data_IF_166406760920
#
_entry.id   IF_166406760920
#
_cell.length_a   1.000
_cell.length_b   1.000
_cell.length_c   1.000
_cell.angle_alpha   90.00
_cell.angle_beta   90.00
_cell.angle_gamma   90.00
#
_symmetry.space_group_name_H-M   'P 1'
#
loop_
_entity.id
_entity.type
_entity.pdbx_description
1 polymer ?
#
# COMPACT_ATOMS: atom_id res chain seq x y z
N UNK A 1 -10.55 10.88 -34.98
CA UNK A 1 -8.97 10.22 -34.30
C UNK A 1 -8.02 11.05 -33.34
N UNK A 2 -8.13 10.72 -32.13
CA UNK A 2 -7.35 11.49 -30.94
C UNK A 2 -5.37 11.42 -31.50
N UNK A 3 -4.83 12.43 -31.59
CA UNK A 3 -3.60 11.86 -32.19
C UNK A 3 -2.47 11.73 -31.56
N UNK A 4 -3.02 11.54 -30.02
CA UNK A 4 -1.95 11.55 -29.00
C UNK A 4 -2.36 9.82 -28.49
N UNK A 5 -2.98 8.91 -29.53
CA UNK A 5 -3.35 7.45 -28.60
C UNK A 5 -2.11 6.53 -28.87
N UNK A 6 -1.49 6.78 -29.88
CA UNK A 6 -0.39 6.01 -30.88
C UNK A 6 1.11 5.96 -30.48
N UNK A 7 1.32 6.85 -29.37
CA UNK A 7 2.87 6.95 -28.66
C UNK A 7 3.43 6.02 -28.35
N UNK A 8 4.19 5.22 -27.95
CA UNK A 8 5.43 4.35 -27.12
C UNK A 8 4.55 4.42 -25.91
N UNK A 9 4.60 5.87 -25.21
CA UNK A 9 4.05 5.87 -23.87
C UNK A 9 2.39 5.54 -23.37
N UNK A 10 1.61 5.34 -24.73
CA UNK A 10 0.36 5.62 -24.50
C UNK A 10 0.08 3.72 -24.23
N UNK A 11 0.73 3.05 -24.85
CA UNK A 11 0.81 1.66 -24.92
C UNK A 11 1.90 0.92 -23.55
N UNK A 12 2.36 1.73 -23.50
CA UNK A 12 3.66 1.04 -22.01
C UNK A 12 3.25 1.62 -20.62
N UNK A 13 2.23 2.77 -20.34
CA UNK A 13 0.99 3.06 -19.48
C UNK A 13 -0.09 2.23 -19.38
N UNK A 14 -0.65 1.58 -20.91
CA UNK A 14 -1.92 0.65 -21.13
C UNK A 14 -1.36 -0.46 -20.46
N UNK A 15 0.27 -0.93 -20.58
CA UNK A 15 0.36 -2.37 -20.16
C UNK A 15 1.02 -2.38 -18.48
N UNK A 16 0.39 -1.03 -17.96
CA UNK A 16 0.60 -1.38 -16.36
C UNK A 16 -0.16 -1.62 -15.86
N UNK A 17 -2.33 -1.44 -16.34
CA UNK A 17 -3.39 -1.44 -15.64
C UNK A 17 -3.54 -2.81 -15.92
N UNK A 18 -4.11 -3.54 -15.01
CA UNK A 18 -4.48 -5.06 -14.88
C UNK A 18 -5.73 -5.24 -15.90
N UNK A 19 -5.88 -6.27 -16.69
CA UNK A 19 -6.74 -6.36 -17.48
C UNK A 19 -8.44 -6.40 -16.92
N UNK A 20 -8.45 -6.91 -15.59
CA UNK A 20 -9.48 -6.75 -15.17
C UNK A 20 -10.20 -5.36 -14.47
N UNK A 21 -9.05 -4.32 -14.72
CA UNK A 21 -9.59 -3.38 -14.33
C UNK A 21 -10.21 -2.84 -15.76
N UNK A 22 -9.43 -2.69 -16.86
CA UNK A 22 -9.60 -2.20 -18.14
C UNK A 22 -11.00 -2.78 -18.34
N UNK A 23 -11.22 -3.83 -18.04
CA UNK A 23 -12.85 -4.41 -18.32
C UNK A 23 -13.98 -3.97 -16.96
N UNK A 24 -13.45 -4.13 -16.23
CA UNK A 24 -14.43 -3.35 -15.11
C UNK A 24 -14.81 -1.77 -15.74
N UNK A 25 -13.81 -1.06 -15.99
CA UNK A 25 -14.40 0.79 -16.11
C UNK A 25 -15.04 0.09 -17.28
N UNK A 26 -14.88 -0.96 -18.63
CA UNK A 26 -15.65 -0.72 -20.24
C UNK A 26 -16.57 -1.14 -19.04
N UNK A 27 -17.18 -2.07 -18.55
CA UNK A 27 -18.89 -2.28 -17.91
C UNK A 27 -19.38 -1.21 -17.57
N UNK A 28 -18.46 -0.59 -16.31
CA UNK A 28 -19.27 0.38 -15.75
C UNK A 28 -19.61 1.16 -16.35
N UNK A 29 -18.59 1.94 -17.56
CA UNK A 29 -19.19 2.91 -18.78
C UNK A 29 -20.57 2.66 -19.35
N UNK A 30 -20.45 1.34 -19.79
CA UNK A 30 -22.25 0.48 -20.59
C UNK A 30 -22.68 0.94 -19.48
N UNK A 31 -22.93 1.11 -18.11
CA UNK A 31 -24.20 0.42 -17.73
C UNK A 31 -23.99 2.28 -17.45
N UNK A 32 -23.47 3.19 -16.91
CA UNK A 32 -23.68 4.35 -16.07
C UNK A 32 -22.71 5.52 -16.67
N UNK A 33 -22.40 5.41 -17.92
CA UNK A 33 -21.36 6.41 -18.38
C UNK A 33 -20.23 6.87 -17.22
N UNK A 34 -19.85 7.99 -17.14
CA UNK A 34 -18.65 8.40 -16.51
C UNK A 34 -19.32 8.20 -14.98
N UNK A 35 -20.49 8.24 -14.61
CA UNK A 35 -20.87 8.04 -13.06
C UNK A 35 -20.52 6.54 -13.09
N UNK A 36 -20.90 5.89 -13.45
CA UNK A 36 -19.77 4.14 -13.10
C UNK A 36 -18.60 4.15 -13.40
N UNK A 37 -18.15 4.85 -13.88
CA UNK A 37 -16.41 4.81 -13.96
C UNK A 37 -15.82 5.39 -12.13
N UNK A 38 -16.77 6.35 -12.39
CA UNK A 38 -16.54 7.35 -11.08
C UNK A 38 -16.59 6.03 -9.31
N UNK A 39 -17.57 5.46 -9.64
CA UNK A 39 -18.14 4.44 -8.66
C UNK A 39 -16.89 3.49 -8.39
N UNK A 40 -16.75 2.76 -9.73
CA UNK A 40 -15.43 1.85 -9.79
C UNK A 40 -14.45 2.29 -9.54
N UNK A 41 -14.25 3.30 -9.70
CA UNK A 41 -12.47 3.90 -9.02
C UNK A 41 -12.79 4.04 -7.32
N UNK A 42 -14.06 4.66 -6.67
CA UNK A 42 -14.29 4.36 -5.26
C UNK A 42 -14.25 3.87 -4.37
N UNK A 43 -15.19 2.86 -5.39
CA UNK A 43 -15.18 1.28 -5.38
C UNK A 43 -13.39 0.60 -4.72
N UNK A 44 -12.94 0.48 -5.51
CA UNK A 44 -11.44 0.35 -5.80
C UNK A 44 -10.67 1.18 -4.99
N UNK A 45 -10.26 2.29 -4.58
CA UNK A 45 -10.07 2.98 -3.84
C UNK A 45 -10.05 2.59 -2.49
N UNK A 46 -11.04 2.38 -2.03
CA UNK A 46 -12.13 2.13 -0.67
C UNK A 46 -11.29 0.64 -0.52
N UNK A 47 -11.83 -0.44 -1.35
CA UNK A 47 -10.93 -1.87 -1.29
C UNK A 47 -9.25 -1.64 -0.86
N UNK A 48 -8.54 -0.96 -1.62
CA UNK A 48 -7.57 -0.81 -1.73
C UNK A 48 -6.74 -0.19 -0.13
N UNK A 49 -7.66 0.65 0.04
CA UNK A 49 -7.35 1.21 1.41
C UNK A 49 -7.66 0.20 2.57
N UNK A 50 -8.52 -1.01 2.15
CA UNK A 50 -8.91 -2.01 3.11
C UNK A 50 -7.16 -2.95 3.63
N UNK A 51 -6.79 -3.01 2.29
CA UNK A 51 -5.90 -4.24 2.22
C UNK A 51 -4.85 -4.00 3.32
N UNK A 52 -4.48 -5.21 3.80
CA UNK A 52 -4.00 -5.40 5.87
C UNK A 52 -2.26 -5.94 4.80
N UNK A 53 -1.60 -4.55 4.96
CA UNK A 53 -0.29 -5.17 4.92
C UNK A 53 0.83 -5.25 5.90
N UNK A 54 1.25 -6.87 6.03
CA UNK A 54 2.26 -7.31 7.01
C UNK A 54 3.45 -6.91 6.51
N UNK A 55 4.35 -6.91 7.24
CA UNK A 55 5.89 -6.70 7.25
C UNK A 55 6.50 -7.33 8.05
N UNK A 56 7.23 -8.02 8.39
CA UNK A 56 8.29 -9.11 9.09
C UNK A 56 9.39 -8.59 9.16
N UNK A 57 9.97 -8.24 9.94
CA UNK A 57 11.63 -7.49 10.10
C UNK A 57 12.53 -8.72 10.79
N UNK A 58 13.47 -9.61 10.90
CA UNK A 58 14.29 -10.32 11.43
C UNK A 58 15.65 -9.95 11.21
N UNK A 59 16.52 -10.59 12.18
CA UNK A 59 17.89 -9.81 12.21
C UNK A 59 18.38 -10.66 13.44
N UNK A 60 19.82 -10.70 13.55
CA UNK A 60 20.41 -10.61 15.00
C UNK A 60 20.15 -9.28 16.16
N UNK A 61 20.25 -9.74 17.53
CA UNK A 61 19.86 -8.56 17.99
C UNK A 61 20.83 -7.21 17.96
N UNK A 62 20.10 -6.54 18.88
CA UNK A 62 21.24 -5.46 18.60
C UNK A 62 21.05 -4.40 17.44
N UNK A 63 20.98 -4.78 16.50
CA UNK A 63 20.81 -4.68 14.88
C UNK A 63 20.35 -3.48 14.41
N UNK A 64 19.59 -2.91 15.63
CA UNK A 64 18.68 -1.74 15.12
C UNK A 64 17.18 -2.43 14.53
N UNK A 65 16.70 -3.34 14.62
CA UNK A 65 14.48 -3.83 14.01
C UNK A 65 13.90 -2.90 14.75
N UNK A 66 14.12 -2.60 16.24
CA UNK A 66 13.14 -1.72 16.39
C UNK A 66 13.20 -0.25 16.82
N UNK A 67 14.41 0.23 16.26
CA UNK A 67 15.00 1.65 16.03
C UNK A 67 14.36 1.55 14.34
N UNK A 68 14.36 0.47 13.51
CA UNK A 68 13.60 0.65 12.39
C UNK A 68 12.37 1.09 12.14
N UNK A 69 11.40 0.11 12.86
CA UNK A 69 10.16 0.06 13.25
C UNK A 69 9.42 1.49 13.28
N UNK A 70 10.28 1.96 14.68
CA UNK A 70 10.26 3.25 15.03
C UNK A 70 10.51 4.29 13.90
N UNK A 71 10.74 4.32 13.29
CA UNK A 71 11.77 5.31 12.35
C UNK A 71 10.48 4.84 11.21
N UNK A 72 10.10 3.93 10.52
CA UNK A 72 9.06 3.66 9.49
C UNK A 72 7.53 4.25 9.77
N UNK A 73 7.12 3.98 11.12
CA UNK A 73 6.49 4.41 12.08
C UNK A 73 6.64 6.20 12.55
N UNK A 74 7.22 6.69 11.76
CA UNK A 74 7.69 8.18 12.38
C UNK A 74 7.62 7.98 13.75
N UNK A 75 7.97 7.38 14.29
CA UNK A 75 7.95 7.50 16.39
C UNK A 75 9.10 7.15 16.80
N UNK A 76 9.53 7.62 18.06
CA UNK A 76 10.82 7.32 19.03
C UNK A 76 10.57 6.24 19.85
N UNK A 77 11.31 6.14 20.43
CA UNK A 77 11.38 4.56 21.42
C UNK A 77 10.50 5.13 22.75
N UNK A 78 11.11 6.96 23.03
CA UNK A 78 9.39 7.27 24.28
C UNK A 78 8.33 7.76 23.88
N UNK A 79 7.95 7.45 22.23
CA UNK A 79 6.38 7.43 21.89
C UNK A 79 5.52 6.64 22.62
N UNK A 80 4.41 7.46 23.19
CA UNK A 80 3.62 6.67 23.01
C UNK A 80 2.91 5.38 21.65
N UNK A 81 3.70 3.83 22.30
CA UNK A 81 3.06 2.80 21.02
C UNK A 81 4.73 3.00 20.12
N UNK A 82 5.31 3.55 20.96
CA UNK A 82 7.25 3.07 20.30
C UNK A 82 7.33 1.67 20.74
N UNK A 83 8.26 1.51 19.45
CA UNK A 83 8.65 -0.34 19.63
C UNK A 83 10.11 -0.14 20.95
N UNK A 84 10.31 -1.15 21.93
CA UNK A 84 11.16 -0.71 22.58
C UNK A 84 12.32 -1.09 22.17
N UNK A 85 13.40 -0.19 22.04
CA UNK A 85 15.34 -0.25 21.41
C UNK A 85 16.06 -0.33 23.02
N UNK A 86 16.62 -1.55 22.71
CA UNK A 86 17.38 -2.42 24.16
C UNK A 86 18.88 -3.11 23.40
N UNK A 87 19.72 -3.57 24.35
CA UNK A 87 20.71 -4.66 23.70
C UNK A 87 20.42 -5.56 24.14
N UNK A 88 19.14 -6.22 25.29
CA UNK A 88 19.07 -7.50 25.39
C UNK A 88 18.60 -7.78 23.82
N UNK A 89 17.90 -9.50 23.82
CA UNK A 89 17.03 -9.93 22.93
C UNK A 89 15.53 -9.72 23.69
N UNK A 90 15.18 -8.39 22.89
CA UNK A 90 13.73 -8.28 23.70
C UNK A 90 12.52 -8.67 22.70
N UNK A 91 12.58 -9.49 21.73
CA UNK A 91 11.65 -10.15 21.48
C UNK A 91 11.86 -11.71 20.74
N UNK A 92 11.34 -12.74 22.28
CA UNK A 92 11.12 -14.42 22.22
C UNK A 92 9.53 -14.22 21.85
N UNK A 93 8.68 -13.38 21.77
CA UNK A 93 7.48 -13.16 20.91
C UNK A 93 7.26 -12.56 19.94
N UNK A 94 6.67 -12.44 18.59
CA UNK A 94 6.39 -11.97 17.71
C UNK A 94 5.50 -11.08 18.03
N UNK A 95 6.25 -9.38 18.07
CA UNK A 95 5.36 -8.12 18.54
C UNK A 95 4.39 -7.57 17.10
N UNK A 96 3.44 -7.49 16.70
CA UNK A 96 2.56 -6.56 15.74
C UNK A 96 2.87 -5.15 16.09
N UNK A 97 3.24 -4.09 15.54
CA UNK A 97 3.34 -2.63 15.35
C UNK A 97 2.67 -2.33 14.53
N UNK A 98 1.41 -1.46 14.83
CA UNK A 98 0.49 -1.06 14.39
C UNK A 98 0.69 0.24 13.72
N UNK A 99 1.04 0.57 11.72
CA UNK A 99 0.80 1.96 11.54
C UNK A 99 0.26 3.54 12.58
N UNK A 100 0.86 4.13 13.19
CA UNK A 100 -0.18 5.23 13.18
C UNK A 100 -1.52 5.72 11.92
N UNK A 101 -2.68 6.24 12.29
CA UNK A 101 -3.04 6.58 11.82
C UNK A 101 -3.44 7.98 10.90
#
# INVERSE_FOLDING_TARGET
MNPNMDGPGYAEAMARVPEEDVRGYAAAYENLGVEGCRQYMEEKETAWKKVPLNIGIIGSSGTGKSSFINSMRRLTADDPGGAPVGVVECTTDIVAYAHPA
#
